data_IF_360288178111
#
_entry.id   IF_360288178111
#
_cell.length_a   1.000
_cell.length_b   1.000
_cell.length_c   1.000
_cell.angle_alpha   90.00
_cell.angle_beta   90.00
_cell.angle_gamma   90.00
#
_symmetry.space_group_name_H-M   'P 1'
#
loop_
_entity.id
_entity.type
_entity.pdbx_description
1 polymer ?
#
# COMPACT_ATOMS: atom_id res chain seq x y z
N UNK A 1 13.82 -10.43 -25.18
CA UNK A 1 14.24 -9.64 -24.37
C UNK A 1 15.10 -8.08 -24.98
N UNK A 2 14.64 -6.78 -24.53
CA UNK A 2 14.70 -5.55 -24.91
C UNK A 2 16.32 -5.15 -23.93
N UNK A 3 17.00 -4.34 -25.24
CA UNK A 3 18.47 -4.41 -25.23
C UNK A 3 18.63 -3.29 -24.14
N UNK A 4 19.17 -3.15 -23.14
CA UNK A 4 19.68 -1.92 -22.05
C UNK A 4 19.73 -0.85 -22.81
N UNK A 5 20.77 -0.77 -24.18
CA UNK A 5 20.63 0.08 -25.16
C UNK A 5 19.88 1.15 -25.80
N UNK A 6 18.74 0.22 -26.41
CA UNK A 6 17.54 0.50 -26.72
C UNK A 6 16.22 1.21 -25.86
N UNK A 7 16.39 0.68 -24.78
CA UNK A 7 15.40 1.22 -23.23
C UNK A 7 16.08 2.65 -23.21
N UNK A 8 17.88 2.88 -23.13
CA UNK A 8 17.95 3.70 -22.88
C UNK A 8 17.68 5.23 -23.74
N UNK A 9 17.96 4.75 -24.92
CA UNK A 9 17.98 5.54 -26.07
C UNK A 9 16.62 5.94 -26.15
N UNK A 10 15.55 4.67 -26.07
CA UNK A 10 13.99 5.57 -25.65
C UNK A 10 13.57 6.40 -24.39
N UNK A 11 14.58 6.36 -23.68
CA UNK A 11 14.64 7.23 -22.39
C UNK A 11 14.83 8.31 -22.93
N UNK A 12 16.07 9.02 -23.30
CA UNK A 12 16.67 10.00 -24.18
C UNK A 12 15.72 10.55 -24.99
N UNK A 13 14.84 10.21 -25.84
CA UNK A 13 13.99 10.57 -27.16
C UNK A 13 13.18 10.80 -26.32
N UNK A 14 12.45 10.04 -25.79
CA UNK A 14 10.90 10.57 -25.22
C UNK A 14 10.75 11.24 -23.73
N UNK A 15 12.12 10.82 -22.94
CA UNK A 15 11.99 11.86 -21.74
C UNK A 15 10.84 10.29 -20.66
N UNK A 16 11.43 10.53 -19.36
CA UNK A 16 11.24 9.89 -18.68
C UNK A 16 10.37 10.68 -17.30
N UNK A 17 9.14 10.66 -17.39
CA UNK A 17 8.45 11.37 -16.33
C UNK A 17 7.74 10.42 -15.69
N UNK A 18 8.20 10.41 -14.07
CA UNK A 18 7.14 9.65 -13.41
C UNK A 18 5.96 10.05 -12.67
N UNK A 19 5.61 11.68 -13.17
CA UNK A 19 4.20 12.04 -12.60
C UNK A 19 3.35 11.98 -14.57
N UNK A 20 2.24 12.14 -13.72
CA UNK A 20 0.83 11.86 -15.11
C UNK A 20 0.93 13.41 -15.64
N UNK A 21 1.25 13.40 -16.92
CA UNK A 21 1.37 13.99 -18.26
C UNK A 21 0.47 14.39 -19.13
N UNK A 22 0.20 15.55 -19.65
CA UNK A 22 -0.61 15.23 -20.92
C UNK A 22 0.45 15.67 -22.15
N UNK A 23 0.09 14.76 -23.20
CA UNK A 23 1.18 14.48 -24.14
C UNK A 23 0.62 15.39 -25.34
N UNK A 24 1.20 15.94 -26.28
CA UNK A 24 1.16 16.77 -27.56
C UNK A 24 -0.02 16.40 -28.16
N UNK A 25 -0.77 15.33 -28.17
CA UNK A 25 -2.00 14.77 -28.90
C UNK A 25 -3.34 14.76 -27.67
N UNK A 26 -3.25 15.51 -26.60
CA UNK A 26 -4.04 15.86 -25.69
C UNK A 26 -4.33 14.82 -24.68
N UNK A 27 -3.49 13.40 -24.79
CA UNK A 27 -3.58 12.16 -23.79
C UNK A 27 -2.77 12.47 -22.33
N UNK A 28 -3.47 11.70 -21.55
CA UNK A 28 -3.02 11.33 -20.59
C UNK A 28 -2.10 10.42 -20.57
N UNK A 29 -0.88 10.62 -19.70
CA UNK A 29 0.68 9.88 -20.49
C UNK A 29 1.30 9.52 -18.88
N UNK A 30 2.36 8.64 -18.86
CA UNK A 30 3.12 8.72 -17.85
C UNK A 30 4.66 7.56 -18.32
N UNK A 31 6.00 7.80 -17.51
CA UNK A 31 6.62 7.25 -17.52
C UNK A 31 7.68 7.59 -19.01
N UNK A 32 7.73 6.23 -20.27
CA UNK A 32 8.46 6.62 -21.17
C UNK A 32 7.20 6.76 -22.12
N UNK A 33 6.70 7.64 -22.47
CA UNK A 33 5.52 7.83 -23.29
C UNK A 33 4.05 7.05 -23.08
N UNK A 34 3.78 6.15 -22.11
CA UNK A 34 2.61 5.37 -22.19
C UNK A 34 1.36 5.94 -21.91
N UNK A 35 0.67 6.33 -22.75
CA UNK A 35 -0.84 6.62 -22.82
C UNK A 35 -1.46 5.32 -21.89
N UNK A 36 -2.39 6.43 -21.34
CA UNK A 36 -3.11 5.61 -20.05
C UNK A 36 -4.75 5.62 -20.56
N UNK A 37 -4.68 6.59 -21.13
CA UNK A 37 -6.63 7.05 -21.87
C UNK A 37 -6.83 5.81 -23.08
N UNK A 38 -6.51 5.54 -23.91
CA UNK A 38 -6.64 4.16 -24.97
C UNK A 38 -5.66 2.98 -24.46
N UNK A 39 -4.73 2.76 -23.84
CA UNK A 39 -3.84 1.59 -23.58
C UNK A 39 -4.14 1.39 -21.99
N UNK A 40 -4.25 2.14 -21.17
CA UNK A 40 -4.09 2.14 -19.57
C UNK A 40 -2.68 1.34 -19.13
N UNK A 41 -2.92 0.06 -18.22
CA UNK A 41 -1.67 -0.67 -17.65
C UNK A 41 -2.00 -2.11 -18.15
N UNK A 42 -1.28 -2.93 -18.04
CA UNK A 42 -1.91 -4.22 -18.18
C UNK A 42 -1.83 -5.04 -16.60
N UNK A 43 -1.76 -5.69 -16.36
CA UNK A 43 -2.23 -6.37 -15.40
C UNK A 43 -0.56 -7.04 -14.53
N UNK A 44 0.13 -7.54 -15.15
CA UNK A 44 1.43 -7.14 -15.07
C UNK A 44 1.92 -6.36 -14.45
N UNK A 45 1.77 -4.99 -14.91
CA UNK A 45 2.16 -3.43 -14.56
C UNK A 45 1.26 -3.56 -13.28
N UNK A 46 0.01 -3.98 -13.13
CA UNK A 46 -0.52 -3.47 -11.32
C UNK A 46 0.07 -4.40 -10.87
N UNK A 47 0.17 -5.41 -11.20
CA UNK A 47 0.85 -6.52 -9.90
C UNK A 47 2.50 -6.34 -9.14
N UNK A 48 2.95 -5.38 -10.32
CA UNK A 48 4.30 -5.28 -10.61
C UNK A 48 4.24 -3.85 -9.07
N UNK A 49 3.70 -2.81 -9.52
CA UNK A 49 3.20 -1.61 -8.72
C UNK A 49 2.89 -2.11 -7.50
N UNK A 50 1.75 -3.02 -6.85
CA UNK A 50 0.95 -3.62 -5.83
C UNK A 50 2.36 -4.21 -5.40
N UNK A 51 3.07 -5.06 -5.79
CA UNK A 51 4.24 -5.96 -5.06
C UNK A 51 5.11 -4.46 -4.53
N UNK A 52 5.24 -3.91 -5.11
CA UNK A 52 6.31 -3.01 -5.08
C UNK A 52 5.60 -2.04 -3.32
N UNK A 53 4.23 -1.74 -3.60
CA UNK A 53 3.38 -0.91 -1.89
C UNK A 53 3.28 -1.74 -1.28
N UNK A 54 3.09 -2.94 -1.31
CA UNK A 54 3.26 -4.15 -0.34
C UNK A 54 4.13 -4.38 0.57
N UNK A 55 5.45 -4.51 -0.70
CA UNK A 55 6.76 -4.36 0.01
C UNK A 55 7.33 -2.73 1.31
N UNK A 56 7.14 -1.88 0.33
CA UNK A 56 7.32 -0.71 1.40
C UNK A 56 6.54 -1.05 2.45
N UNK A 57 5.04 -1.20 2.85
CA UNK A 57 4.37 -1.30 4.07
C UNK A 57 4.64 -2.30 4.81
N UNK A 58 5.17 -3.96 4.33
CA UNK A 58 5.85 -4.64 5.14
C UNK A 58 6.97 -3.59 5.82
N UNK A 59 8.24 -2.90 5.03
CA UNK A 59 9.40 -2.54 5.59
C UNK A 59 8.94 -1.54 6.60
N UNK A 60 7.69 -1.11 6.66
CA UNK A 60 6.99 0.27 7.51
C UNK A 60 6.70 -0.06 8.72
N UNK A 61 5.73 -1.54 8.48
CA UNK A 61 5.31 -2.56 9.59
C UNK A 61 6.21 -3.28 10.85
N UNK A 62 7.67 -3.57 10.29
CA UNK A 62 8.46 -3.77 10.54
C UNK A 62 9.56 -2.91 11.32
N UNK A 63 9.00 -1.42 11.62
CA UNK A 63 9.63 -0.95 12.04
C UNK A 63 9.16 -0.53 13.34
N UNK A 64 7.72 -1.11 13.70
CA UNK A 64 7.23 -1.48 15.31
C UNK A 64 8.16 -2.71 15.99
N UNK A 65 8.21 -2.05 17.38
CA UNK A 65 9.09 -3.60 17.75
C UNK A 65 7.77 -4.87 18.49
N UNK A 66 6.84 -4.86 18.57
CA UNK A 66 5.59 -5.49 19.14
C UNK A 66 5.32 -6.35 17.30
N UNK A 67 5.35 -5.63 15.96
CA UNK A 67 5.30 -6.52 15.04
C UNK A 67 5.65 -8.05 15.07
N UNK A 68 7.08 -8.19 15.41
CA UNK A 68 7.70 -9.39 14.76
C UNK A 68 6.77 -10.43 15.97
N UNK A 69 6.37 -9.99 17.02
CA UNK A 69 5.48 -11.26 17.46
C UNK A 69 4.23 -11.56 17.16
N UNK A 70 3.89 -10.64 16.43
CA UNK A 70 2.81 -11.07 15.96
C UNK A 70 2.89 -12.56 15.09
N UNK A 71 1.32 -12.94 14.95
CA UNK A 71 1.17 -13.99 14.11
C UNK A 71 1.04 -13.77 12.52
N UNK A 72 1.21 -14.31 11.56
CA UNK A 72 0.87 -14.28 9.93
C UNK A 72 -0.33 -13.55 9.77
N UNK A 73 -1.52 -13.73 10.57
CA UNK A 73 -2.82 -13.04 10.26
C UNK A 73 -3.02 -11.54 11.03
N UNK A 74 -2.28 -11.03 11.97
CA UNK A 74 -2.11 -9.72 12.61
C UNK A 74 -1.12 -8.95 11.75
N UNK A 75 0.31 -9.57 11.51
CA UNK A 75 1.29 -9.01 10.82
C UNK A 75 0.12 -8.80 9.37
N UNK A 76 -0.34 -9.83 8.24
CA UNK A 76 -1.41 -8.43 7.60
C UNK A 76 -2.31 -7.64 7.62
N UNK A 77 -3.28 -7.85 8.86
CA UNK A 77 -4.05 -6.93 9.50
C UNK A 77 -3.01 -5.37 9.04
N UNK A 78 -1.93 -5.27 10.01
CA UNK A 78 -1.49 -4.59 9.88
C UNK A 78 -0.49 -3.92 8.65
N UNK A 79 -0.06 -4.74 7.96
CA UNK A 79 0.16 -4.23 6.46
C UNK A 79 -0.46 -3.82 5.55
N UNK A 80 -1.99 -4.06 5.74
CA UNK A 80 -3.21 -3.61 5.19
C UNK A 80 -3.16 -2.56 5.53
N UNK A 81 -3.56 -2.12 7.14
CA UNK A 81 -3.69 -0.74 7.49
C UNK A 81 -2.51 0.35 6.52
N UNK A 82 -1.91 -0.46 7.01
CA UNK A 82 -0.71 0.69 7.07
C UNK A 82 -0.81 0.82 4.90
N UNK A 83 -1.20 0.10 4.05
CA UNK A 83 -1.05 -0.13 2.81
C UNK A 83 -2.45 1.04 2.51
N UNK A 84 -3.50 1.00 3.50
CA UNK A 84 -4.47 1.86 3.30
C UNK A 84 -4.56 3.34 3.60
N UNK A 85 -3.85 3.46 4.68
CA UNK A 85 -3.67 5.12 5.53
C UNK A 85 -2.38 5.52 5.13
N UNK A 86 -1.73 4.72 4.95
CA UNK A 86 -0.04 4.81 4.93
C UNK A 86 0.22 5.09 6.62
N UNK A 87 1.34 4.99 6.55
CA UNK A 87 2.75 4.92 8.40
C UNK A 87 1.95 6.22 8.79
N UNK A 88 1.78 7.28 8.44
CA UNK A 88 1.62 8.35 9.26
C UNK A 88 0.26 8.57 9.94
N UNK A 89 -0.81 7.91 9.46
CA UNK A 89 -2.09 7.80 9.78
C UNK A 89 -2.23 6.92 10.74
N UNK A 90 -1.37 5.93 9.87
CA UNK A 90 -1.13 4.75 11.00
C UNK A 90 -0.83 4.51 12.17
N UNK A 91 0.37 5.81 12.72
CA UNK A 91 1.22 6.43 14.19
C UNK A 91 0.15 6.99 14.91
N UNK A 92 -1.59 7.18 14.22
CA UNK A 92 -2.18 8.34 14.62
C UNK A 92 -3.02 6.73 16.00
N UNK A 93 -3.12 5.38 15.47
CA UNK A 93 -3.83 4.22 16.01
C UNK A 93 -3.22 4.16 17.62
N UNK A 94 -2.84 5.31 18.27
CA UNK A 94 -1.80 5.11 19.30
C UNK A 94 -2.32 3.99 20.86
N UNK A 95 -3.81 4.00 20.74
CA UNK A 95 -4.37 2.71 21.62
C UNK A 95 -4.43 1.41 21.28
N UNK A 96 -4.51 1.38 19.81
CA UNK A 96 -4.33 -0.16 19.08
C UNK A 96 -2.82 -0.20 19.39
N UNK A 97 -2.01 0.66 19.05
CA UNK A 97 -0.54 0.17 18.95
C UNK A 97 -0.44 -0.51 20.31
N UNK A 98 -0.87 0.47 21.60
CA UNK A 98 -0.43 0.03 23.11
C UNK A 98 -1.08 -1.68 23.37
N UNK A 99 -2.41 -1.76 22.86
CA UNK A 99 -2.85 -3.28 23.01
C UNK A 99 -2.31 -4.07 22.50
N UNK A 100 -1.49 -4.14 20.91
CA UNK A 100 -0.79 -4.37 20.48
C UNK A 100 0.85 -5.09 21.17
N UNK A 101 1.11 -4.15 21.97
CA UNK A 101 2.61 -3.85 22.27
C UNK A 101 2.42 -5.26 23.54
N UNK A 102 1.58 -5.48 24.19
CA UNK A 102 0.85 -6.12 25.25
C UNK A 102 0.05 -7.49 25.28
N UNK A 103 0.41 -7.67 23.58
CA UNK A 103 -0.54 -8.78 22.83
C UNK A 103 -2.07 -9.12 23.37
N UNK A 104 -2.69 -7.46 23.89
CA UNK A 104 -3.87 -7.46 23.97
C UNK A 104 -5.05 -7.28 22.80
N UNK A 105 -5.14 -8.76 21.98
CA UNK A 105 -5.60 -8.36 20.39
C UNK A 105 -7.37 -8.03 20.50
N UNK A 106 -8.23 -8.21 21.25
CA UNK A 106 -9.19 -7.66 21.73
C UNK A 106 -9.23 -6.62 21.91
N UNK A 107 -8.69 -5.99 22.63
CA UNK A 107 -9.06 -4.12 22.78
C UNK A 107 -8.09 -4.01 21.20
N UNK A 108 -6.97 -4.46 20.45
CA UNK A 108 -6.77 -3.54 19.35
C UNK A 108 -7.57 -3.59 18.19
N UNK A 109 -8.42 -5.07 18.49
CA UNK A 109 -9.73 -4.77 17.35
C UNK A 109 -10.68 -3.94 17.51
N UNK A 110 -11.11 -3.33 19.06
CA UNK A 110 -12.05 -3.05 19.44
C UNK A 110 -11.56 -1.36 18.81
N UNK A 111 -10.23 -0.90 19.58
CA UNK A 111 -9.82 0.62 18.85
C UNK A 111 -9.81 0.38 17.32
N UNK A 112 -9.62 -0.30 16.42
CA UNK A 112 -9.37 -0.53 14.96
C UNK A 112 -11.14 0.12 14.58
N UNK A 113 -12.09 -0.76 15.17
CA UNK A 113 -13.57 -0.12 14.69
C UNK A 113 -14.08 1.20 15.29
N UNK A 114 -13.37 2.09 16.68
CA UNK A 114 -13.20 3.23 17.23
C UNK A 114 -12.55 3.93 16.44
N UNK A 115 -12.82 4.40 15.32
CA UNK A 115 -11.75 4.86 14.19
C UNK A 115 -12.59 5.64 13.23
N UNK A 116 -11.79 6.61 13.01
CA UNK A 116 -12.56 7.72 11.39
C UNK A 116 -12.18 6.24 10.61
N UNK A 117 -11.75 5.69 10.27
CA UNK A 117 -10.48 4.91 9.30
C UNK A 117 -12.18 3.97 9.42
N UNK A 118 -12.50 3.08 10.22
CA UNK A 118 -13.35 2.50 10.48
C UNK A 118 -14.69 2.59 9.37
N UNK A 119 -15.61 4.16 9.79
CA UNK A 119 -16.42 4.77 8.91
C UNK A 119 -15.88 4.81 7.92
N UNK A 120 -14.87 4.89 7.54
CA UNK A 120 -14.54 5.27 5.86
C UNK A 120 -14.29 3.90 4.64
N UNK A 121 -13.98 3.08 5.68
CA UNK A 121 -13.58 1.87 4.70
C UNK A 121 -14.84 0.78 4.98
N UNK A 122 -15.55 0.88 5.62
CA UNK A 122 -17.02 0.58 6.09
C UNK A 122 -15.97 -1.62 6.45
N UNK A 123 -16.68 -2.46 5.44
CA UNK A 123 -16.92 -3.92 5.90
C UNK A 123 -14.89 -4.09 6.06
N UNK A 124 -14.15 -3.68 5.16
CA UNK A 124 -12.85 -3.82 5.58
C UNK A 124 -12.18 -3.68 6.95
N UNK A 125 -12.77 -3.03 7.25
CA UNK A 125 -12.24 -2.20 8.81
C UNK A 125 -12.86 -3.60 9.75
N UNK A 126 -13.97 -4.15 9.16
CA UNK A 126 -14.61 -5.14 10.11
C UNK A 126 -13.87 -6.26 10.31
N UNK A 127 -13.62 -6.73 8.75
CA UNK A 127 -12.74 -7.80 8.22
C UNK A 127 -11.75 -7.65 8.93
N UNK A 128 -10.97 -6.98 9.15
CA UNK A 128 -9.60 -6.36 9.53
C UNK A 128 -9.45 -7.01 11.15
N UNK A 129 -10.55 -6.09 11.77
CA UNK A 129 -10.56 -6.15 12.86
C UNK A 129 -10.81 -7.79 13.77
N UNK A 130 -11.33 -8.56 13.04
CA UNK A 130 -11.57 -10.11 13.37
C UNK A 130 -10.43 -10.86 13.02
N UNK A 131 -10.19 -10.70 11.57
CA UNK A 131 -8.88 -10.94 11.72
C UNK A 131 -7.68 -11.10 12.55
N UNK A 132 -7.94 -9.63 13.56
CA UNK A 132 -6.89 -8.98 14.37
C UNK A 132 -7.59 -9.82 15.37
N UNK A 133 -8.78 -9.92 16.04
CA UNK A 133 -9.10 -10.17 16.99
C UNK A 133 -8.60 -12.17 17.07
N UNK A 134 -9.35 -12.92 16.00
CA UNK A 134 -9.20 -14.32 15.81
C UNK A 134 -7.66 -15.11 15.73
N UNK A 135 -6.88 -13.95 14.65
CA UNK A 135 -5.45 -14.16 14.15
C UNK A 135 -4.40 -15.89 15.19
#
# INVERSE_FOLDING_TARGET
>A
MVTESLAEMLIRHEGLRLELYVCSAGKCTIGVGRNLDDRGISESEARLMLRNDIAASMHEAKSFAWYRGLCEVRQNVVISMIFNIGLPRFKSFKRMMAALDVSDYELAADEMLDSKWARQVGNRAVELSDMMRVG
#
